data_IF_522191699298
#
_entry.id   IF_522191699298
#
_cell.length_a   1.000
_cell.length_b   1.000
_cell.length_c   1.000
_cell.angle_alpha   90.00
_cell.angle_beta   90.00
_cell.angle_gamma   90.00
#
_symmetry.space_group_name_H-M   'P 1'
#
loop_
_entity.id
_entity.type
_entity.pdbx_description
1 polymer ?
#
# COMPACT_ATOMS: atom_id res chain seq x y z
N UNK A 1 6.29 3.36 8.27
CA UNK A 1 5.03 3.94 7.33
C UNK A 1 4.85 3.33 6.12
N UNK A 2 3.80 3.43 5.48
CA UNK A 2 3.91 2.52 3.55
C UNK A 2 3.76 4.05 2.98
N UNK A 3 4.40 4.70 3.16
CA UNK A 3 4.50 6.08 1.82
C UNK A 3 5.09 5.88 0.31
N UNK A 4 4.66 6.47 -0.41
CA UNK A 4 5.42 6.97 -1.95
C UNK A 4 5.21 5.44 -2.41
N UNK A 5 3.93 4.37 -2.47
CA UNK A 5 3.35 3.39 -2.74
C UNK A 5 2.56 3.10 -3.25
N UNK A 6 2.38 2.43 -4.79
CA UNK A 6 0.47 2.39 -4.53
C UNK A 6 0.51 0.77 -4.41
N UNK A 7 -0.42 0.33 -3.63
CA UNK A 7 -0.73 -0.82 -3.08
C UNK A 7 -2.59 -0.98 -3.03
N UNK A 8 -2.63 -2.10 -3.61
CA UNK A 8 -4.44 -2.45 -3.63
C UNK A 8 -4.60 -2.38 -1.81
N UNK A 9 -5.20 -1.57 -1.71
CA UNK A 9 -5.66 -1.16 0.13
C UNK A 9 -7.48 -1.28 0.08
N UNK A 10 -8.43 -1.74 0.29
CA UNK A 10 -9.68 -1.01 0.50
C UNK A 10 -9.74 0.15 0.67
N UNK A 11 -10.12 0.98 -0.41
CA UNK A 11 -10.57 2.62 -0.43
C UNK A 11 -12.40 2.76 -0.53
N UNK A 12 -13.05 3.70 0.23
CA UNK A 12 -13.95 3.82 -0.34
C UNK A 12 -13.78 4.95 -1.38
N UNK A 13 -15.07 4.80 -1.83
CA UNK A 13 -14.62 5.68 -3.38
C UNK A 13 -15.68 6.28 -3.57
N UNK A 14 -16.03 8.19 -4.00
CA UNK A 14 -17.44 8.60 -4.40
C UNK A 14 -17.23 8.80 -5.83
N UNK A 15 -18.18 8.79 -6.52
CA UNK A 15 -18.26 10.04 -7.92
C UNK A 15 -17.05 11.08 -8.14
N UNK A 16 -16.78 11.66 -6.79
CA UNK A 16 -15.80 12.64 -7.06
C UNK A 16 -14.19 12.48 -6.36
N UNK A 17 -13.33 11.22 -6.12
CA UNK A 17 -12.48 10.76 -5.62
C UNK A 17 -12.61 10.17 -4.40
N UNK A 18 -11.33 9.01 -4.51
CA UNK A 18 -11.20 7.97 -3.30
C UNK A 18 -11.33 9.05 -1.91
N UNK A 19 -12.04 8.91 -0.91
CA UNK A 19 -12.98 9.76 -0.16
C UNK A 19 -11.52 9.12 1.52
N UNK A 20 -11.33 7.67 1.20
CA UNK A 20 -11.03 7.64 3.11
C UNK A 20 -10.49 5.69 2.42
N UNK A 21 -8.92 5.63 3.15
CA UNK A 21 -8.35 4.44 3.19
C UNK A 21 -9.14 3.89 4.53
N UNK A 22 -9.89 2.79 4.58
CA UNK A 22 -10.14 2.22 5.47
C UNK A 22 -9.27 1.41 6.48
N UNK A 23 -9.16 1.83 7.58
CA UNK A 23 -8.37 1.25 8.53
C UNK A 23 -9.02 -0.22 8.78
N UNK A 24 -7.87 -0.93 8.33
CA UNK A 24 -7.22 -2.50 8.22
C UNK A 24 -7.44 -2.35 9.77
N UNK A 25 -7.85 -3.65 10.13
CA UNK A 25 -7.68 -4.30 11.93
C UNK A 25 -6.45 -5.87 10.81
N UNK A 26 -5.57 -5.39 11.11
CA UNK A 26 -4.41 -6.64 10.60
C UNK A 26 -4.30 -7.36 11.36
N UNK A 27 -4.06 -8.76 11.38
CA UNK A 27 -3.18 -9.87 12.59
C UNK A 27 -1.65 -9.47 11.96
N UNK A 28 -0.94 -9.84 13.13
CA UNK A 28 0.67 -9.60 13.02
C UNK A 28 1.33 -10.25 11.58
N UNK A 29 1.05 -10.68 11.17
CA UNK A 29 1.39 -12.10 9.96
C UNK A 29 1.16 -11.02 9.09
N UNK A 30 -0.38 -10.78 8.76
CA UNK A 30 -0.70 -9.57 7.23
C UNK A 30 -0.46 -8.16 7.64
N UNK A 31 0.23 -7.40 8.78
CA UNK A 31 0.91 -5.75 9.09
C UNK A 31 2.09 -6.60 8.38
N UNK A 32 2.80 -7.36 9.00
CA UNK A 32 4.28 -8.15 7.99
C UNK A 32 4.24 -7.89 6.87
N UNK A 33 3.09 -9.24 5.92
CA UNK A 33 3.42 -9.22 4.65
C UNK A 33 3.07 -7.83 3.90
N UNK A 34 2.04 -7.17 4.20
CA UNK A 34 1.71 -6.08 3.75
C UNK A 34 3.09 -4.71 3.74
N UNK A 35 3.57 -4.94 4.74
CA UNK A 35 4.86 -4.27 4.74
C UNK A 35 5.63 -4.53 4.07
N UNK A 36 6.26 -5.78 3.87
CA UNK A 36 7.18 -6.39 2.85
C UNK A 36 6.34 -6.45 1.38
N UNK A 37 5.26 -6.06 1.07
CA UNK A 37 4.87 -6.14 -0.36
C UNK A 37 4.89 -4.50 -0.28
N UNK A 38 5.09 -3.77 0.43
CA UNK A 38 5.46 -1.60 0.14
C UNK A 38 6.76 -1.85 -0.02
N UNK A 39 8.07 -2.73 0.40
CA UNK A 39 9.55 -2.32 0.53
C UNK A 39 9.90 -2.92 -0.92
N UNK A 40 9.22 -4.37 -1.69
CA UNK A 40 9.49 -4.72 -2.94
C UNK A 40 9.22 -3.65 -4.00
N UNK A 41 8.20 -3.02 -3.97
CA UNK A 41 8.16 -2.06 -5.09
C UNK A 41 8.75 -1.08 -5.30
N UNK A 42 9.60 0.05 -3.94
CA UNK A 42 10.72 0.45 -4.63
C UNK A 42 12.25 -0.12 -4.73
N UNK A 43 12.52 -1.36 -4.09
CA UNK A 43 13.36 -1.75 -4.98
C UNK A 43 13.28 -2.21 -6.16
N UNK A 44 11.97 -2.30 -6.57
CA UNK A 44 12.20 -2.73 -8.39
C UNK A 44 11.89 -1.73 -9.01
N UNK A 45 11.56 -0.71 -8.78
CA UNK A 45 11.79 0.66 -9.08
C UNK A 45 12.72 1.22 -9.06
N UNK A 46 13.75 1.27 -8.09
CA UNK A 46 14.93 1.82 -8.36
C UNK A 46 16.05 0.40 -9.38
N UNK A 47 15.90 -0.66 -9.28
CA UNK A 47 16.52 -1.12 -10.29
C UNK A 47 16.40 -0.88 -12.14
N UNK A 48 14.92 -0.03 -11.90
CA UNK A 48 14.09 -0.26 -13.47
C UNK A 48 15.52 1.50 -13.69
N UNK A 49 16.22 2.05 -13.03
CA UNK A 49 16.71 3.36 -13.45
C UNK A 49 15.69 4.45 -13.77
N UNK A 50 14.34 4.27 -13.37
CA UNK A 50 13.34 5.70 -13.66
C UNK A 50 13.42 6.86 -13.10
#
# INVERSE_FOLDING_TARGET
MIDNVCLGLPRVVSDQSILKTVNLDLSHREGKQLRHSAQVLPEVFNNLNL
#
